data_IF_725509686132
#
_entry.id   IF_725509686132
#
_cell.length_a   1.000
_cell.length_b   1.000
_cell.length_c   1.000
_cell.angle_alpha   90.00
_cell.angle_beta   90.00
_cell.angle_gamma   90.00
#
_symmetry.space_group_name_H-M   'P 1'
#
loop_
_entity.id
_entity.type
_entity.pdbx_description
1 polymer ?
#
# COMPACT_ATOMS: atom_id res chain seq x y z
N UNK A 1 -9.09 -16.30 -40.77
CA UNK A 1 -9.48 -15.42 -39.90
C UNK A 1 -8.83 -14.21 -39.28
N UNK A 2 -9.03 -12.90 -40.18
CA UNK A 2 -8.01 -11.90 -39.44
C UNK A 2 -8.17 -11.71 -37.99
N UNK A 3 -7.61 -12.03 -36.83
CA UNK A 3 -7.56 -11.64 -35.77
C UNK A 3 -8.29 -10.00 -35.67
N UNK A 4 -9.02 -9.86 -34.76
CA UNK A 4 -10.26 -8.77 -34.18
C UNK A 4 -9.17 -8.02 -33.71
N UNK A 5 -8.83 -6.84 -34.46
CA UNK A 5 -7.86 -5.73 -34.02
C UNK A 5 -8.83 -5.47 -33.01
N UNK A 6 -8.44 -5.26 -31.65
CA UNK A 6 -9.34 -4.63 -30.37
C UNK A 6 -9.69 -3.45 -30.31
N UNK A 7 -10.85 -2.51 -30.72
CA UNK A 7 -11.44 -1.52 -31.13
C UNK A 7 -10.97 -0.63 -29.56
N UNK A 8 -9.74 -0.45 -29.64
CA UNK A 8 -9.04 0.79 -28.95
C UNK A 8 -8.61 1.44 -28.98
N UNK A 9 -8.83 3.20 -28.37
CA UNK A 9 -9.14 3.93 -29.25
C UNK A 9 -7.82 4.38 -28.59
N UNK A 10 -6.67 5.25 -29.18
CA UNK A 10 -5.27 5.20 -28.62
C UNK A 10 -5.26 6.54 -27.45
N UNK A 11 -4.33 6.19 -26.22
CA UNK A 11 -4.53 7.36 -25.00
C UNK A 11 -4.37 8.41 -25.61
N UNK A 12 -3.54 9.14 -26.66
CA UNK A 12 -3.31 10.57 -27.07
C UNK A 12 -4.08 10.87 -27.69
N UNK A 13 -5.40 10.11 -28.39
CA UNK A 13 -6.50 10.75 -28.44
C UNK A 13 -7.32 10.79 -27.75
N UNK A 14 -7.40 10.03 -26.76
CA UNK A 14 -8.40 10.10 -25.78
C UNK A 14 -8.06 11.35 -25.07
N UNK A 15 -6.70 11.90 -24.50
CA UNK A 15 -6.65 13.16 -23.91
C UNK A 15 -6.14 14.31 -25.11
N UNK A 16 -5.88 14.53 -26.54
CA UNK A 16 -6.41 15.84 -27.08
C UNK A 16 -7.92 15.90 -27.16
N UNK A 17 -9.04 14.70 -27.09
CA UNK A 17 -10.01 14.92 -27.22
C UNK A 17 -10.38 15.34 -25.48
N UNK A 18 -10.03 14.98 -24.85
CA UNK A 18 -10.13 15.73 -23.24
C UNK A 18 -10.08 16.94 -23.32
N UNK A 19 -8.77 17.44 -23.76
CA UNK A 19 -7.96 19.29 -23.71
C UNK A 19 -9.15 20.13 -25.15
N UNK A 20 -9.71 19.46 -25.61
CA UNK A 20 -11.00 20.10 -26.82
C UNK A 20 -11.93 20.64 -25.93
N UNK A 21 -12.53 19.22 -25.05
CA UNK A 21 -13.67 19.60 -24.56
C UNK A 21 -13.43 20.51 -23.18
N UNK A 22 -12.38 20.53 -22.44
CA UNK A 22 -11.66 21.24 -21.24
C UNK A 22 -11.70 22.69 -22.01
N UNK A 23 -11.79 22.80 -23.02
CA UNK A 23 -11.77 24.22 -23.71
C UNK A 23 -13.26 25.02 -24.00
N UNK A 24 -14.30 23.86 -23.73
CA UNK A 24 -15.75 24.08 -23.94
C UNK A 24 -16.84 24.46 -22.98
N UNK A 25 -17.81 24.82 -23.07
CA UNK A 25 -18.45 25.59 -21.26
C UNK A 25 -19.27 24.18 -21.36
N UNK A 26 -19.62 23.46 -20.19
CA UNK A 26 -19.86 22.47 -19.65
C UNK A 26 -21.45 22.18 -20.23
N UNK A 27 -22.46 23.00 -20.61
CA UNK A 27 -23.27 22.46 -21.10
C UNK A 27 -23.79 22.65 -22.77
N UNK A 28 -22.50 22.98 -23.51
CA UNK A 28 -22.29 23.38 -24.78
C UNK A 28 -22.58 21.59 -25.49
N UNK A 29 -23.31 22.07 -26.60
CA UNK A 29 -24.19 20.48 -27.04
C UNK A 29 -22.99 20.59 -28.05
N UNK A 30 -21.67 21.34 -27.96
CA UNK A 30 -20.57 20.58 -28.98
C UNK A 30 -19.50 19.99 -28.24
N UNK A 31 -19.84 19.68 -27.49
CA UNK A 31 -19.22 18.42 -26.66
C UNK A 31 -19.81 17.39 -26.68
N UNK A 32 -21.05 17.32 -27.12
CA UNK A 32 -21.41 15.99 -27.51
C UNK A 32 -20.98 15.39 -29.26
N UNK A 33 -20.89 16.57 -29.68
CA UNK A 33 -20.75 16.25 -31.28
C UNK A 33 -19.11 15.57 -31.68
N UNK A 34 -18.36 16.48 -30.52
CA UNK A 34 -17.16 16.05 -30.39
C UNK A 34 -17.13 14.22 -30.32
N UNK A 35 -17.56 13.91 -29.33
CA UNK A 35 -17.39 12.51 -28.67
C UNK A 35 -18.39 11.57 -29.90
N UNK A 36 -18.75 12.28 -30.26
CA UNK A 36 -19.81 11.28 -31.19
C UNK A 36 -19.06 11.17 -32.68
N UNK A 37 -18.33 12.52 -33.23
CA UNK A 37 -17.23 12.25 -34.55
C UNK A 37 -16.13 11.21 -33.65
N UNK A 38 -15.55 11.26 -32.50
CA UNK A 38 -14.60 10.19 -32.43
C UNK A 38 -15.50 8.57 -32.00
N UNK A 39 -16.50 8.46 -31.30
CA UNK A 39 -17.39 7.62 -31.54
C UNK A 39 -17.30 6.76 -33.16
N UNK A 40 -17.42 7.62 -33.81
CA UNK A 40 -17.76 7.20 -35.52
C UNK A 40 -16.64 7.02 -35.98
N UNK A 41 -15.50 7.66 -35.97
CA UNK A 41 -14.35 7.73 -36.32
C UNK A 41 -13.21 6.17 -35.78
N UNK A 42 -13.85 5.46 -34.95
CA UNK A 42 -13.37 4.07 -34.14
C UNK A 42 -14.31 3.24 -34.17
N UNK A 43 -15.50 3.24 -35.10
CA UNK A 43 -16.58 2.46 -34.99
C UNK A 43 -17.31 2.07 -33.28
N UNK A 44 -16.97 3.17 -32.54
CA UNK A 44 -17.52 2.59 -30.94
C UNK A 44 -18.55 3.44 -30.59
N UNK A 45 -19.38 3.17 -29.50
CA UNK A 45 -20.51 3.79 -29.01
C UNK A 45 -19.95 5.20 -28.41
N UNK A 46 -20.30 6.09 -28.23
CA UNK A 46 -20.30 7.55 -27.40
C UNK A 46 -20.19 6.79 -25.98
N UNK A 47 -20.59 6.03 -25.27
CA UNK A 47 -20.57 5.44 -24.10
C UNK A 47 -19.92 4.63 -23.71
N UNK A 48 -18.62 4.44 -24.68
CA UNK A 48 -17.89 3.41 -24.85
C UNK A 48 -16.04 4.81 -24.63
N UNK A 49 -16.34 5.56 -25.31
CA UNK A 49 -15.97 6.89 -25.57
C UNK A 49 -15.79 7.72 -23.68
N UNK A 50 -16.57 7.97 -23.39
CA UNK A 50 -16.51 8.46 -22.07
C UNK A 50 -16.11 7.37 -21.12
N UNK A 51 -16.31 6.15 -21.46
CA UNK A 51 -15.74 4.91 -20.29
C UNK A 51 -14.07 5.12 -20.27
N UNK A 52 -13.85 4.68 -21.35
CA UNK A 52 -12.32 4.86 -21.52
C UNK A 52 -11.52 6.41 -21.66
N UNK A 53 -12.33 7.60 -21.48
CA UNK A 53 -12.14 8.83 -21.36
C UNK A 53 -12.04 8.95 -19.73
N UNK A 54 -12.08 8.12 -18.90
CA UNK A 54 -12.88 8.43 -17.40
C UNK A 54 -11.60 7.22 -17.21
N UNK A 55 -11.49 6.17 -17.94
CA UNK A 55 -10.09 5.12 -17.25
C UNK A 55 -9.05 5.61 -17.42
N UNK A 56 -8.49 6.54 -18.58
CA UNK A 56 -7.10 7.21 -18.76
C UNK A 56 -7.06 8.05 -17.45
N UNK A 57 -8.15 8.81 -16.53
CA UNK A 57 -7.85 9.72 -15.94
C UNK A 57 -7.79 8.95 -14.57
N UNK A 58 -8.31 7.80 -14.18
CA UNK A 58 -8.44 7.04 -12.59
C UNK A 58 -6.84 6.63 -13.16
N UNK A 59 -5.88 7.37 -11.91
CA UNK A 59 -4.73 6.22 -11.59
C UNK A 59 -4.95 5.23 -11.31
N UNK A 60 -4.47 4.09 -12.08
CA UNK A 60 -4.88 2.57 -11.71
C UNK A 60 -4.53 2.53 -10.45
N UNK A 61 -5.07 2.10 -9.79
CA UNK A 61 -4.65 1.52 -8.31
C UNK A 61 -3.69 0.73 -8.38
N UNK A 62 -2.71 1.17 -7.84
CA UNK A 62 -1.46 0.24 -8.21
C UNK A 62 -1.42 -1.07 -6.94
N UNK A 63 -2.20 -0.96 -6.48
CA UNK A 63 -2.16 -2.30 -4.92
C UNK A 63 -3.64 -1.71 -4.44
N UNK A 64 -4.29 -3.31 -4.17
CA UNK A 64 -5.45 -3.62 -3.73
C UNK A 64 -6.14 -2.31 -2.23
N UNK A 65 -7.34 -2.36 -2.21
CA UNK A 65 -7.96 -1.44 -1.09
C UNK A 65 -7.49 -1.66 0.08
N UNK A 66 -7.21 -3.32 0.23
CA UNK A 66 -6.78 -3.27 1.87
C UNK A 66 -5.51 -4.02 2.06
N UNK A 67 -4.14 -2.86 1.11
CA UNK A 67 -2.98 -3.30 1.04
C UNK A 67 -2.42 -2.69 2.33
N UNK A 68 -1.87 -3.83 3.00
CA UNK A 68 -1.28 -3.68 4.24
C UNK A 68 -1.82 -3.54 5.63
N UNK A 69 -3.20 -4.36 5.38
CA UNK A 69 -3.60 -4.69 6.00
C UNK A 69 -3.86 -6.13 6.41
N UNK A 70 -3.66 -6.50 8.06
CA UNK A 70 -3.59 -7.90 8.20
C UNK A 70 -5.25 -8.43 7.96
N UNK A 71 -4.75 -9.64 7.21
CA UNK A 71 -5.97 -10.29 6.95
C UNK A 71 -6.34 -11.64 7.65
N UNK A 72 -5.54 -11.97 8.29
CA UNK A 72 -5.53 -13.12 9.30
C UNK A 72 -5.95 -12.84 10.94
N UNK A 73 -5.93 -12.09 11.32
CA UNK A 73 -6.11 -11.17 12.54
C UNK A 73 -6.47 -9.50 12.05
N UNK A 74 -6.98 -8.94 13.54
CA UNK A 74 -7.12 -7.28 13.02
C UNK A 74 -5.52 -6.21 13.17
N UNK A 75 -5.82 -5.25 13.32
CA UNK A 75 -4.09 -5.00 13.39
C UNK A 75 -3.78 -4.74 14.63
N UNK A 76 -4.81 -3.81 15.39
CA UNK A 76 -4.64 -3.82 17.05
C UNK A 76 -4.36 -4.83 17.28
N UNK A 77 -4.68 -6.32 17.02
CA UNK A 77 -3.98 -7.79 17.93
C UNK A 77 -3.38 -7.85 17.35
N UNK A 78 -2.60 -7.62 16.15
CA UNK A 78 -0.95 -8.40 15.47
C UNK A 78 -0.13 -6.91 16.06
N UNK A 79 -0.41 -5.75 16.02
CA UNK A 79 1.11 -4.80 16.80
C UNK A 79 1.42 -5.19 17.72
N UNK A 80 0.91 -5.76 18.88
CA UNK A 80 1.70 -5.59 20.23
C UNK A 80 2.38 -7.13 20.30
N UNK A 81 1.53 -8.50 19.36
CA UNK A 81 2.58 -9.45 19.44
C UNK A 81 3.61 -9.02 18.79
N UNK A 82 3.82 -7.72 17.22
CA UNK A 82 4.40 -7.88 16.29
C UNK A 82 5.72 -6.37 17.06
N UNK A 83 5.58 -6.06 18.04
CA UNK A 83 6.23 -5.04 19.11
C UNK A 83 7.10 -6.18 20.16
N UNK A 84 6.53 -7.47 20.59
CA UNK A 84 6.85 -7.90 21.55
C UNK A 84 7.90 -8.74 20.85
N UNK A 85 7.93 -9.20 19.35
CA UNK A 85 8.55 -9.66 18.60
C UNK A 85 10.30 -8.71 18.79
N UNK A 86 9.77 -7.85 17.81
CA UNK A 86 10.73 -6.57 17.85
C UNK A 86 11.59 -6.81 19.41
N UNK A 87 10.88 -6.24 20.37
CA UNK A 87 11.61 -6.14 21.83
C UNK A 87 12.51 -7.24 21.82
N UNK A 88 11.56 -8.49 21.70
CA UNK A 88 12.89 -9.84 22.22
C UNK A 88 14.12 -9.84 21.32
N UNK A 89 14.24 -9.71 19.84
CA UNK A 89 15.20 -9.47 18.92
C UNK A 89 16.12 -8.33 19.89
N UNK A 90 15.54 -7.28 19.83
CA UNK A 90 16.10 -5.97 20.61
C UNK A 90 16.89 -6.24 21.83
N UNK A 91 16.47 -6.99 22.37
CA UNK A 91 16.92 -7.79 24.15
C UNK A 91 18.17 -8.60 24.18
N UNK A 92 18.05 -9.02 22.65
CA UNK A 92 19.05 -10.49 22.45
C UNK A 92 20.04 -9.95 21.64
N UNK A 93 20.04 -8.94 21.44
CA UNK A 93 20.84 -8.08 20.24
C UNK A 93 22.30 -7.84 21.35
N UNK A 94 23.77 -8.57 20.47
CA UNK A 94 24.57 -8.68 20.88
C UNK A 94 25.50 -7.48 20.01
N UNK A 95 27.02 -7.40 20.29
CA UNK A 95 27.69 -6.21 19.63
C UNK A 95 28.03 -6.44 18.39
N UNK A 96 27.92 -7.51 17.91
CA UNK A 96 28.21 -8.04 16.54
C UNK A 96 26.72 -7.33 15.92
N UNK A 97 25.61 -7.13 16.46
CA UNK A 97 24.27 -7.05 15.98
C UNK A 97 23.61 -8.36 15.61
N UNK A 98 23.72 -9.60 15.73
CA UNK A 98 23.48 -10.76 16.15
C UNK A 98 22.59 -10.86 17.51
N UNK A 99 21.06 -11.21 16.56
CA UNK A 99 20.03 -11.08 17.83
C UNK A 99 18.99 -12.40 17.31
N UNK A 100 18.17 -12.86 18.18
CA UNK A 100 17.22 -14.02 18.02
C UNK A 100 16.41 -13.99 16.62
N UNK A 101 16.00 -14.99 16.19
CA UNK A 101 15.58 -15.00 15.06
C UNK A 101 13.99 -14.77 15.23
N UNK A 102 13.27 -14.42 13.98
CA UNK A 102 12.33 -14.01 14.12
C UNK A 102 10.96 -15.37 14.52
N UNK A 103 11.25 -16.43 13.58
CA UNK A 103 10.85 -18.39 14.04
C UNK A 103 11.44 -18.76 15.71
N UNK A 104 12.37 -18.37 16.15
CA UNK A 104 12.20 -18.18 17.73
C UNK A 104 11.66 -17.48 18.56
N UNK A 105 11.63 -16.77 18.46
CA UNK A 105 10.49 -15.37 18.96
C UNK A 105 9.65 -16.31 19.03
N UNK A 106 8.83 -16.64 17.89
CA UNK A 106 7.40 -17.03 18.11
C UNK A 106 7.18 -17.93 18.90
N UNK A 107 8.23 -18.83 18.70
CA UNK A 107 8.18 -20.06 19.71
C UNK A 107 8.05 -19.93 20.73
N UNK A 108 9.10 -19.03 21.55
CA UNK A 108 9.31 -18.14 22.92
C UNK A 108 7.26 -17.97 23.60
N UNK A 109 7.17 -17.28 22.62
CA UNK A 109 5.50 -16.58 22.25
C UNK A 109 4.23 -17.25 22.92
N UNK A 110 4.83 -18.34 22.24
CA UNK A 110 3.51 -19.87 21.50
C UNK A 110 3.88 -20.62 22.98
N UNK A 111 5.12 -20.77 22.91
CA UNK A 111 5.12 -22.34 24.30
C UNK A 111 5.57 -21.56 25.74
N UNK A 112 6.30 -20.59 25.69
CA UNK A 112 6.34 -19.77 27.19
C UNK A 112 5.86 -18.90 27.85
N UNK A 113 5.45 -17.77 26.59
CA UNK A 113 4.95 -16.51 26.98
C UNK A 113 5.46 -15.51 27.11
N UNK A 114 5.57 -14.07 27.06
CA UNK A 114 6.42 -13.04 27.32
C UNK A 114 6.16 -12.24 28.84
N UNK A 115 6.47 -12.23 29.32
CA UNK A 115 6.22 -11.12 31.02
C UNK A 115 6.19 -9.53 30.05
N UNK A 116 5.11 -8.75 30.24
CA UNK A 116 5.12 -7.69 30.12
C UNK A 116 4.81 -6.78 31.23
N UNK A 117 4.93 -5.40 31.37
CA UNK A 117 4.67 -5.20 32.08
C UNK A 117 3.15 -4.74 32.41
N UNK A 118 2.29 -4.99 31.48
CA UNK A 118 0.81 -5.39 31.50
C UNK A 118 0.70 -7.09 31.98
N UNK A 119 1.23 -7.74 32.41
CA UNK A 119 1.28 -9.27 32.38
C UNK A 119 1.89 -10.07 31.40
N UNK A 120 1.56 -11.48 31.21
CA UNK A 120 2.16 -12.34 30.56
C UNK A 120 1.80 -12.36 28.91
N UNK A 121 1.81 -12.50 28.12
CA UNK A 121 0.83 -12.51 26.98
C UNK A 121 2.23 -13.43 26.22
N UNK A 122 0.95 -14.30 26.18
CA UNK A 122 0.79 -15.65 25.08
C UNK A 122 0.18 -15.88 24.21
N UNK A 123 1.09 -16.08 22.86
CA UNK A 123 0.06 -16.10 21.77
C UNK A 123 -0.12 -17.35 21.34
N UNK A 124 -1.20 -18.13 20.91
CA UNK A 124 -1.92 -19.51 20.40
C UNK A 124 -1.20 -19.88 19.32
N UNK A 125 -1.26 -20.87 19.62
CA UNK A 125 -0.33 -21.61 18.84
C UNK A 125 -0.54 -21.87 17.62
N UNK A 126 0.24 -21.66 16.26
CA UNK A 126 0.29 -21.69 14.91
C UNK A 126 -0.59 -20.40 14.34
N UNK A 127 -1.11 -18.68 14.86
CA UNK A 127 -1.24 -17.99 14.58
C UNK A 127 -0.56 -17.47 14.44
N UNK A 128 0.40 -17.06 14.68
CA UNK A 128 2.00 -16.09 14.46
C UNK A 128 2.46 -17.10 13.04
N UNK A 129 2.45 -17.06 12.30
CA UNK A 129 3.58 -17.48 11.09
C UNK A 129 4.65 -16.42 10.61
N UNK A 130 5.74 -16.64 10.98
CA UNK A 130 7.34 -16.36 10.47
C UNK A 130 7.01 -15.17 8.75
N UNK A 131 6.70 -16.04 8.24
CA UNK A 131 6.47 -14.53 6.74
C UNK A 131 5.68 -12.76 6.91
N UNK A 132 3.95 -13.57 8.04
CA UNK A 132 3.36 -12.59 8.34
C UNK A 132 4.38 -11.37 9.57
N UNK A 133 4.70 -12.19 9.97
CA UNK A 133 5.35 -11.55 11.46
C UNK A 133 6.30 -10.55 11.02
N UNK A 134 7.26 -11.24 9.71
CA UNK A 134 8.34 -10.25 9.38
C UNK A 134 8.11 -9.51 8.13
N UNK A 135 6.90 -9.61 7.15
CA UNK A 135 6.07 -8.62 6.70
C UNK A 135 5.62 -7.43 7.37
N UNK A 136 5.01 -7.77 8.73
CA UNK A 136 4.40 -6.41 9.85
C UNK A 136 5.50 -6.06 10.19
N UNK A 137 6.59 -6.82 10.92
CA UNK A 137 7.80 -5.92 11.21
C UNK A 137 8.86 -4.66 10.01
N UNK A 138 8.16 -5.03 8.92
CA UNK A 138 9.00 -4.10 7.79
C UNK A 138 8.12 -3.07 7.62
N UNK A 139 7.21 -3.34 7.49
CA UNK A 139 5.96 -2.90 7.13
C UNK A 139 5.75 -1.12 8.40
N UNK A 140 5.69 -1.76 9.67
CA UNK A 140 5.30 -0.69 10.44
C UNK A 140 7.15 -0.36 11.54
N UNK A 141 7.94 -0.58 10.57
CA UNK A 141 9.23 -0.32 10.86
C UNK A 141 9.66 -0.46 12.02
N UNK A 142 9.15 -1.73 12.50
CA UNK A 142 9.96 -2.42 14.23
C UNK A 142 11.04 -3.21 13.66
N UNK A 143 11.72 -3.26 12.62
CA UNK A 143 12.88 -3.74 12.35
C UNK A 143 14.26 -3.17 12.97
N UNK A 144 14.64 -3.97 13.43
CA UNK A 144 16.64 -3.95 14.42
C UNK A 144 16.53 -2.78 13.65
N UNK A 145 17.12 -2.77 12.27
CA UNK A 145 17.94 -1.64 11.55
C UNK A 145 17.46 -0.19 12.27
N UNK A 146 16.23 -0.15 12.26
CA UNK A 146 15.54 0.85 12.14
C UNK A 146 14.96 1.80 13.83
N UNK A 147 14.69 0.82 14.55
CA UNK A 147 14.82 0.89 16.06
C UNK A 147 16.30 1.26 16.75
N UNK A 148 17.73 0.99 16.29
CA UNK A 148 18.69 0.96 16.34
C UNK A 148 19.61 2.44 15.97
N UNK A 149 18.74 2.86 15.03
CA UNK A 149 18.96 4.09 13.68
C UNK A 149 19.07 5.76 14.98
N UNK A 150 19.93 6.29 15.64
CA UNK A 150 19.53 7.53 16.33
C UNK A 150 18.47 8.00 15.45
N UNK A 151 17.83 8.97 16.16
CA UNK A 151 16.67 10.04 15.18
C UNK A 151 17.57 11.19 14.60
N UNK A 152 17.21 11.77 13.43
CA UNK A 152 17.59 12.63 12.82
C UNK A 152 18.31 13.82 13.71
N UNK A 153 19.09 14.68 13.96
CA UNK A 153 19.26 15.71 14.40
C UNK A 153 18.30 16.49 14.23
N UNK A 154 17.41 16.52 15.04
CA UNK A 154 16.92 18.06 14.98
C UNK A 154 17.40 19.39 15.65
N UNK A 155 17.72 20.21 14.49
CA UNK A 155 18.04 21.84 14.60
C UNK A 155 17.76 22.41 15.83
N UNK A 156 18.47 22.92 16.77
CA UNK A 156 17.97 23.75 17.62
C UNK A 156 16.89 24.61 16.78
N UNK A 157 16.10 25.27 17.50
CA UNK A 157 15.57 26.52 16.80
C UNK A 157 16.03 27.63 17.38
N UNK A 158 16.61 28.10 16.93
CA UNK A 158 17.73 29.61 17.57
C UNK A 158 16.67 30.52 17.92
N UNK A 159 16.80 30.50 19.55
CA UNK A 159 16.31 32.31 19.77
C UNK A 159 17.46 33.44 19.47
N UNK A 160 16.17 34.32 18.36
CA UNK A 160 16.24 35.60 18.59
C UNK A 160 15.90 36.34 19.92
N UNK A 161 17.09 36.65 20.50
CA UNK A 161 17.04 38.00 21.14
C UNK A 161 17.38 39.41 20.63
#
# INVERSE_FOLDING_TARGET
MPASRRKQIPVDSLLQLRQRLDRLPRKSPERANQVAAIAELYGLSASTVYREMNRVRRPHAAHRTDLGKPRVLAQSELEPYCELVAALKLRTTNKNNRHLSTGRAIELLEDYGVETAHGLVRAPKGLLKRPTVNRYLLLWHLDQSRLTREPPRRAFPGGAQ
#
